data_IF_287826066736
#
_entry.id   IF_287826066736
#
_cell.length_a   1.000
_cell.length_b   1.000
_cell.length_c   1.000
_cell.angle_alpha   90.00
_cell.angle_beta   90.00
_cell.angle_gamma   90.00
#
_symmetry.space_group_name_H-M   'P 1'
#
loop_
_entity.id
_entity.type
_entity.pdbx_description
1 polymer ?
#
# COMPACT_ATOMS: atom_id res chain seq x y z
N UNK A 1 -30.77 27.80 95.06
CA UNK A 1 -31.47 26.97 94.15
C UNK A 1 -31.69 28.07 93.29
N UNK A 2 -30.52 27.58 92.19
CA UNK A 2 -30.82 28.30 91.16
C UNK A 2 -30.00 27.43 89.86
N UNK A 3 -30.61 27.08 89.09
CA UNK A 3 -29.99 26.20 87.89
C UNK A 3 -28.97 26.89 86.63
N UNK A 4 -27.86 25.99 86.77
CA UNK A 4 -27.22 26.50 85.84
C UNK A 4 -27.45 25.74 84.18
N UNK A 5 -27.23 26.05 82.97
CA UNK A 5 -27.70 25.65 81.89
C UNK A 5 -26.33 25.41 81.47
N UNK A 6 -25.50 24.72 81.01
CA UNK A 6 -24.60 24.41 80.00
C UNK A 6 -24.92 24.42 78.82
N UNK A 7 -24.44 25.19 77.80
CA UNK A 7 -24.52 25.21 76.49
C UNK A 7 -23.31 24.48 75.78
N UNK A 8 -23.53 22.86 75.42
CA UNK A 8 -22.38 22.77 74.48
C UNK A 8 -22.30 23.00 73.24
N UNK A 9 -21.35 23.93 73.06
CA UNK A 9 -21.00 24.08 71.15
C UNK A 9 -20.42 22.97 70.73
N UNK A 10 -21.14 22.59 69.59
CA UNK A 10 -20.74 21.34 68.51
C UNK A 10 -19.76 22.06 67.28
N UNK A 11 -19.02 21.76 67.15
CA UNK A 11 -17.76 22.16 66.61
C UNK A 11 -18.05 21.24 65.05
N UNK A 12 -19.05 21.33 64.14
CA UNK A 12 -18.70 20.56 63.47
C UNK A 12 -17.37 20.60 61.89
N UNK A 13 -16.61 19.75 62.06
CA UNK A 13 -15.16 19.94 61.23
C UNK A 13 -16.02 19.28 59.98
N UNK A 14 -16.09 19.75 59.10
CA UNK A 14 -16.05 19.71 57.34
C UNK A 14 -15.05 19.29 56.80
N UNK A 15 -14.59 17.92 57.00
CA UNK A 15 -13.84 17.06 56.14
C UNK A 15 -14.16 17.47 54.44
N UNK A 16 -13.37 18.69 53.58
CA UNK A 16 -13.81 18.75 52.09
C UNK A 16 -12.74 17.52 52.05
N UNK A 17 -13.15 16.53 51.08
CA UNK A 17 -12.70 15.19 50.41
C UNK A 17 -12.34 16.24 48.65
N UNK A 18 -11.05 16.94 48.53
CA UNK A 18 -10.11 17.02 47.40
C UNK A 18 -10.32 15.50 46.92
N UNK A 19 -11.60 15.07 45.99
CA UNK A 19 -10.69 14.34 44.85
C UNK A 19 -9.83 14.38 44.18
N UNK A 20 -8.54 13.71 44.45
CA UNK A 20 -7.66 13.74 43.75
C UNK A 20 -7.83 13.07 42.27
N UNK A 21 -8.69 13.71 41.18
CA UNK A 21 -8.35 12.83 40.02
C UNK A 21 -7.06 12.52 39.73
N UNK A 22 -7.02 11.53 39.17
CA UNK A 22 -5.38 10.97 39.32
C UNK A 22 -5.86 11.07 37.88
N UNK A 23 -4.59 11.39 36.76
CA UNK A 23 -4.45 11.60 35.69
C UNK A 23 -4.66 9.99 35.22
N UNK A 24 -5.89 9.93 34.54
CA UNK A 24 -5.36 8.78 34.14
C UNK A 24 -4.97 8.82 32.49
N UNK A 25 -3.51 7.49 33.05
CA UNK A 25 -2.31 7.45 31.93
C UNK A 25 -3.32 7.07 30.18
N UNK A 26 -3.53 7.81 29.77
CA UNK A 26 -3.63 7.55 28.08
C UNK A 26 -3.74 6.19 28.23
N UNK A 27 -4.39 5.06 27.98
CA UNK A 27 -3.65 3.30 27.27
C UNK A 27 -2.87 4.08 26.07
N UNK A 28 -1.55 3.28 26.26
CA UNK A 28 -1.25 3.30 25.05
C UNK A 28 -1.25 2.96 23.87
N UNK A 29 -1.71 2.59 22.82
CA UNK A 29 -2.59 2.64 21.89
C UNK A 29 -0.96 1.83 20.90
N UNK A 30 -1.42 0.99 20.50
CA UNK A 30 -0.44 -0.14 19.46
C UNK A 30 -0.75 -0.79 18.20
N UNK A 31 -0.01 -0.52 17.14
CA UNK A 31 0.21 -0.49 15.97
C UNK A 31 1.16 -1.68 15.41
N UNK A 32 0.85 -2.81 14.64
CA UNK A 32 1.49 -3.55 14.03
C UNK A 32 1.66 -3.46 12.40
N UNK A 33 2.86 -3.19 12.08
CA UNK A 33 2.97 -3.27 10.48
C UNK A 33 3.49 -3.93 10.08
N UNK A 34 2.93 -4.57 8.68
CA UNK A 34 4.09 -5.44 7.57
C UNK A 34 3.98 -5.38 6.60
N UNK A 35 4.78 -5.74 5.74
CA UNK A 35 4.97 -5.41 4.22
C UNK A 35 5.65 -6.82 3.39
N UNK A 36 5.21 -7.56 2.54
CA UNK A 36 5.49 -8.68 1.94
C UNK A 36 7.38 -8.05 1.66
N UNK A 37 7.54 -7.20 1.05
CA UNK A 37 9.06 -7.09 1.04
C UNK A 37 9.16 -5.43 0.91
N UNK A 38 10.58 -5.19 0.82
CA UNK A 38 10.77 -3.93 1.11
C UNK A 38 11.54 -3.21 -0.54
N UNK A 39 10.58 -1.95 -0.78
CA UNK A 39 11.12 -1.50 -1.93
C UNK A 39 10.32 0.32 -1.83
N UNK A 40 11.06 0.68 -2.51
CA UNK A 40 10.43 2.32 -2.30
C UNK A 40 8.53 2.82 -2.25
N UNK A 41 7.65 2.45 -2.80
CA UNK A 41 6.65 1.95 -3.05
C UNK A 41 5.99 1.57 -1.64
N UNK A 42 6.09 0.33 -1.28
CA UNK A 42 5.61 0.15 0.36
C UNK A 42 6.22 0.95 0.98
N UNK A 43 7.42 1.13 1.03
CA UNK A 43 8.20 2.69 2.31
C UNK A 43 7.25 3.70 2.54
N UNK A 44 6.97 3.95 1.64
CA UNK A 44 6.18 5.08 1.65
C UNK A 44 4.67 5.06 1.97
N UNK A 45 4.41 3.76 1.50
CA UNK A 45 3.20 3.42 2.40
C UNK A 45 3.15 3.40 3.63
N UNK A 46 4.18 2.71 4.93
CA UNK A 46 4.53 2.65 5.76
C UNK A 46 4.74 3.89 6.50
N UNK A 47 5.44 4.77 5.54
CA UNK A 47 5.84 6.30 6.17
C UNK A 47 4.59 6.69 6.35
N UNK A 48 3.76 7.21 5.55
CA UNK A 48 2.31 7.92 5.26
C UNK A 48 1.51 7.47 6.31
N UNK A 49 1.32 6.15 6.45
CA UNK A 49 0.74 5.40 7.56
C UNK A 49 0.94 6.54 9.10
N UNK A 50 3.02 6.11 9.26
CA UNK A 50 3.34 7.11 10.25
C UNK A 50 2.38 8.51 10.41
N UNK A 51 2.82 9.08 9.16
CA UNK A 51 2.25 10.71 8.93
C UNK A 51 0.61 10.64 9.40
N UNK A 52 0.42 9.85 9.02
CA UNK A 52 -0.90 10.26 9.23
C UNK A 52 -1.60 10.11 11.17
N UNK A 53 -0.92 9.43 11.41
CA UNK A 53 -1.08 8.89 13.05
C UNK A 53 -0.36 9.96 13.82
N UNK A 54 1.22 10.28 13.23
CA UNK A 54 1.70 11.46 13.84
C UNK A 54 0.53 12.67 13.93
N UNK A 55 0.19 13.16 12.74
CA UNK A 55 -0.91 14.60 12.54
C UNK A 55 -2.12 14.03 13.89
N UNK A 56 -2.91 13.09 14.16
CA UNK A 56 -3.66 12.94 14.88
C UNK A 56 -3.44 12.74 15.98
N UNK A 57 -1.90 12.58 16.83
CA UNK A 57 -1.39 12.89 18.20
C UNK A 57 -0.87 11.39 18.35
N UNK A 58 -0.53 10.63 17.94
CA UNK A 58 0.12 9.40 17.89
C UNK A 58 1.41 8.99 17.50
N UNK A 59 2.07 8.98 18.54
CA UNK A 59 3.67 9.32 18.22
C UNK A 59 4.59 8.16 19.24
N UNK A 60 5.34 7.32 18.34
CA UNK A 60 6.13 6.15 18.32
C UNK A 60 6.95 6.97 19.50
N UNK A 61 6.79 5.60 21.18
CA UNK A 61 8.00 6.11 22.36
C UNK A 61 7.27 7.34 22.98
N UNK A 62 5.90 7.94 22.59
CA UNK A 62 5.09 8.59 23.57
C UNK A 62 3.90 7.64 24.06
N UNK A 63 2.90 7.88 23.10
CA UNK A 63 1.39 7.03 22.89
C UNK A 63 1.14 5.87 22.63
N UNK A 64 2.13 5.86 21.40
CA UNK A 64 1.57 4.65 20.38
C UNK A 64 2.82 3.65 20.19
N UNK A 65 2.73 2.43 20.48
CA UNK A 65 3.60 1.46 20.18
C UNK A 65 3.95 1.01 18.68
N UNK A 66 4.55 1.17 18.06
CA UNK A 66 4.87 1.20 16.89
C UNK A 66 5.41 -0.28 16.54
N UNK A 67 5.37 -0.81 16.15
CA UNK A 67 6.10 -2.33 15.06
C UNK A 67 6.15 -2.64 13.96
N UNK A 68 7.27 -3.26 13.16
CA UNK A 68 7.45 -2.94 11.78
C UNK A 68 8.10 -3.99 11.45
N UNK A 69 7.65 -5.31 10.31
CA UNK A 69 8.33 -6.55 9.90
C UNK A 69 8.13 -6.86 8.91
N UNK A 70 9.12 -6.55 7.87
CA UNK A 70 9.09 -7.33 6.85
C UNK A 70 9.22 -8.66 6.20
N UNK A 71 8.92 -9.32 5.27
CA UNK A 71 8.76 -10.95 5.17
C UNK A 71 9.77 -11.08 4.06
N UNK A 72 10.73 -10.10 3.28
CA UNK A 72 11.47 -10.40 2.71
C UNK A 72 11.07 -10.93 1.44
N UNK A 73 9.69 -11.14 0.82
CA UNK A 73 9.16 -11.50 -0.08
C UNK A 73 8.89 -13.06 -0.23
N UNK A 74 9.14 -13.32 1.27
CA UNK A 74 8.56 -15.08 1.14
C UNK A 74 7.03 -15.04 2.27
N UNK A 75 6.28 -15.68 1.55
CA UNK A 75 4.54 -15.88 2.12
C UNK A 75 4.60 -16.64 3.84
N UNK A 76 5.96 -17.68 3.81
CA UNK A 76 5.90 -18.71 5.03
C UNK A 76 6.58 -17.31 5.81
N UNK A 77 7.20 -16.52 5.97
CA UNK A 77 7.70 -15.41 6.95
C UNK A 77 6.67 -14.63 7.29
N UNK A 78 6.08 -14.07 5.82
CA UNK A 78 4.69 -13.31 6.34
C UNK A 78 3.66 -13.86 7.38
N UNK A 79 3.80 -15.00 6.81
CA UNK A 79 2.51 -16.09 7.97
C UNK A 79 2.95 -16.11 9.25
N UNK A 80 4.33 -16.49 9.83
CA UNK A 80 5.27 -16.03 11.05
C UNK A 80 4.48 -14.98 11.25
N UNK A 81 5.13 -13.64 10.78
CA UNK A 81 5.10 -11.96 10.74
C UNK A 81 3.83 -11.84 11.44
N UNK A 82 2.65 -12.27 10.77
CA UNK A 82 1.30 -12.60 10.96
C UNK A 82 1.05 -13.22 12.18
N UNK A 83 1.00 -14.41 12.55
CA UNK A 83 0.89 -15.22 13.95
C UNK A 83 1.56 -14.43 15.06
N UNK A 84 2.55 -14.08 15.38
CA UNK A 84 3.73 -13.20 16.01
C UNK A 84 2.62 -12.12 16.39
N UNK A 85 2.13 -11.26 15.35
CA UNK A 85 1.23 -9.82 15.41
C UNK A 85 -0.18 -10.20 16.13
N UNK A 86 -0.65 -11.21 15.59
CA UNK A 86 -1.86 -11.27 16.48
C UNK A 86 -1.63 -11.77 17.82
N UNK A 87 -0.49 -12.60 18.05
CA UNK A 87 -0.33 -12.88 20.03
C UNK A 87 0.24 -11.82 20.65
N UNK A 88 0.47 -10.87 19.68
CA UNK A 88 1.12 -9.34 20.75
C UNK A 88 -0.58 -8.20 20.58
N UNK A 89 -1.56 -9.10 20.07
CA UNK A 89 -3.18 -8.40 20.05
C UNK A 89 -2.73 -6.40 20.62
N UNK A 90 -2.08 -6.28 19.40
CA UNK A 90 -2.41 -4.32 18.79
C UNK A 90 -3.73 -4.52 18.73
N UNK A 91 -3.68 -2.87 18.79
CA UNK A 91 -5.02 -2.29 18.41
C UNK A 91 -5.62 -1.98 17.04
N UNK A 92 -4.66 -2.39 16.41
CA UNK A 92 -4.37 -2.65 14.76
C UNK A 92 -3.71 -3.29 13.91
N UNK A 93 -3.89 -4.06 12.82
CA UNK A 93 -2.50 -4.56 12.42
C UNK A 93 -2.44 -3.73 10.63
N UNK A 94 -1.83 -3.27 9.90
CA UNK A 94 -1.79 -2.79 9.23
C UNK A 94 -0.76 -3.60 8.18
N UNK A 95 -1.25 -3.80 6.80
CA UNK A 95 -1.04 -5.55 6.31
C UNK A 95 -0.74 -4.52 5.16
N UNK A 96 0.81 -4.42 4.65
CA UNK A 96 0.85 -4.00 3.15
C UNK A 96 1.45 -4.37 1.99
N UNK A 97 0.66 -4.80 0.97
CA UNK A 97 0.31 -5.57 -0.46
C UNK A 97 -0.81 -6.57 0.08
N UNK A 98 -0.76 -7.11 -1.17
CA UNK A 98 -1.64 -8.49 -0.99
C UNK A 98 -0.87 -9.88 -0.29
N UNK A 99 -0.10 -10.16 -0.60
CA UNK A 99 0.44 -11.53 -0.04
C UNK A 99 0.29 -10.90 1.96
N UNK A 100 0.92 -10.22 2.27
CA UNK A 100 0.54 -9.77 3.39
C UNK A 100 -0.68 -9.55 4.16
N UNK A 101 -1.92 -8.69 3.75
CA UNK A 101 -2.80 -8.49 3.59
C UNK A 101 -3.67 -10.33 3.62
N UNK A 102 -3.13 -11.36 3.07
CA UNK A 102 -3.82 -12.33 2.94
C UNK A 102 -3.12 -12.96 4.40
N UNK A 103 -1.88 -13.16 4.61
CA UNK A 103 -1.56 -13.78 6.29
C UNK A 103 -1.88 -13.20 7.32
N UNK A 104 -2.28 -12.13 7.25
CA UNK A 104 -3.02 -11.45 8.60
C UNK A 104 -4.44 -11.96 8.56
N UNK A 105 -5.19 -11.61 7.51
CA UNK A 105 -6.58 -11.84 7.06
C UNK A 105 -6.53 -13.35 7.50
N UNK A 106 -6.18 -14.39 7.23
CA UNK A 106 -6.02 -15.75 7.56
C UNK A 106 -5.63 -16.08 8.65
N UNK A 107 -4.76 -15.08 9.61
CA UNK A 107 -4.41 -15.10 10.98
C UNK A 107 -5.48 -14.93 12.05
N UNK A 108 -6.47 -13.96 11.62
CA UNK A 108 -7.04 -13.40 12.80
C UNK A 108 -8.36 -13.26 12.15
N UNK A 109 -9.74 -13.59 13.25
CA UNK A 109 -10.77 -12.91 13.01
C UNK A 109 -11.67 -11.53 13.84
N UNK A 110 -10.38 -11.36 14.87
CA UNK A 110 -10.85 -10.56 15.93
C UNK A 110 -9.55 -9.21 15.91
N UNK A 111 -8.77 -9.40 15.66
CA UNK A 111 -7.49 -8.29 15.21
C UNK A 111 -7.70 -7.16 14.73
N UNK A 112 -8.18 -5.82 14.90
CA UNK A 112 -8.40 -5.30 13.67
C UNK A 112 -7.47 -4.99 12.25
N UNK A 113 -7.49 -5.39 11.26
CA UNK A 113 -6.81 -5.41 9.95
C UNK A 113 -6.96 -4.54 9.10
N UNK A 114 -6.11 -3.65 8.75
CA UNK A 114 -6.36 -2.28 7.61
C UNK A 114 -5.11 -3.04 6.58
N UNK A 115 -5.81 -3.28 5.42
CA UNK A 115 -4.98 -3.66 4.47
C UNK A 115 -4.36 -2.15 3.68
N UNK A 116 -3.82 -2.37 2.84
CA UNK A 116 -2.65 -1.14 1.99
C UNK A 116 -2.10 -1.69 0.67
N UNK A 117 -2.17 -1.22 -0.37
CA UNK A 117 -1.70 -1.15 -1.58
C UNK A 117 -1.98 -2.64 -1.69
N UNK A 118 -3.10 -2.96 -1.93
CA UNK A 118 -4.55 -4.32 -1.76
C UNK A 118 -5.00 -3.83 -3.85
N UNK A 119 -4.20 -4.39 -4.75
CA UNK A 119 -4.59 -4.21 -6.01
C UNK A 119 -6.05 -4.95 -5.84
N UNK A 120 -6.86 -5.60 -5.62
CA UNK A 120 -8.50 -6.42 -6.03
C UNK A 120 -8.74 -6.86 -4.47
N UNK A 121 -8.97 -6.53 -3.34
CA UNK A 121 -9.19 -7.22 -2.28
C UNK A 121 -10.38 -8.06 -2.27
N UNK A 122 -11.41 -8.10 -2.83
CA UNK A 122 -12.15 -8.81 -2.99
C UNK A 122 -11.68 -10.38 -3.78
N UNK A 123 -11.09 -9.97 -4.81
CA UNK A 123 -10.18 -11.50 -5.82
C UNK A 123 -9.38 -11.82 -4.86
N UNK A 124 -8.54 -11.16 -3.84
CA UNK A 124 -7.65 -11.53 -3.28
C UNK A 124 -8.41 -12.29 -1.55
N UNK A 125 -9.81 -12.35 -1.65
CA UNK A 125 -10.63 -12.95 -0.37
C UNK A 125 -10.23 -12.68 0.82
N UNK A 126 -10.02 -11.39 0.82
CA UNK A 126 -10.24 -9.95 2.26
C UNK A 126 -11.35 -9.61 2.54
N UNK A 127 -12.45 -9.42 1.41
CA UNK A 127 -13.42 -8.63 1.73
C UNK A 127 -14.41 -9.19 0.89
N UNK A 128 -15.60 -9.46 1.08
CA UNK A 128 -16.63 -10.08 0.19
C UNK A 128 -17.24 -8.81 -0.81
N UNK A 129 -17.17 -7.50 -0.62
CA UNK A 129 -17.54 -6.41 -1.35
C UNK A 129 -16.61 -5.17 -1.18
N UNK A 130 -16.70 -4.07 -1.54
CA UNK A 130 -15.59 -2.81 -1.23
C UNK A 130 -16.88 -1.82 0.20
N UNK A 131 -17.99 -2.44 0.42
CA UNK A 131 -18.64 -1.64 1.30
C UNK A 131 -18.18 -2.19 3.00
N UNK A 132 -19.13 -1.67 3.62
CA UNK A 132 -18.99 -2.38 4.89
C UNK A 132 -19.16 -3.73 4.96
N UNK A 133 -17.55 -4.42 5.42
CA UNK A 133 -17.52 -5.84 5.45
C UNK A 133 -18.08 -6.62 6.51
N UNK A 134 -18.80 -5.79 7.80
CA UNK A 134 -19.58 -6.40 9.05
C UNK A 134 -18.14 -7.23 9.53
N UNK A 135 -16.79 -7.32 9.67
CA UNK A 135 -15.86 -8.18 10.09
C UNK A 135 -14.33 -7.56 10.30
N UNK A 136 -13.64 -8.47 10.63
CA UNK A 136 -12.11 -7.46 11.29
C UNK A 136 -11.76 -6.50 9.97
N UNK A 137 -12.12 -6.52 8.96
CA UNK A 137 -11.00 -6.14 7.89
C UNK A 137 -11.55 -5.22 7.36
N UNK A 138 -10.75 -4.03 7.31
CA UNK A 138 -11.07 -2.71 6.00
C UNK A 138 -9.51 -2.63 5.67
N UNK A 139 -9.62 -1.21 4.60
CA UNK A 139 -8.76 -0.96 3.90
C UNK A 139 -9.20 -0.10 2.83
N UNK A 140 -7.38 -0.10 2.19
CA UNK A 140 -7.41 1.09 0.97
C UNK A 140 -7.01 0.28 -0.23
N UNK A 141 -7.36 0.60 -1.35
CA UNK A 141 -6.88 -0.77 -2.62
C UNK A 141 -6.30 0.42 -3.69
N UNK A 142 -5.21 0.15 -4.16
CA UNK A 142 -4.32 0.53 -4.67
C UNK A 142 -4.87 0.17 -6.74
N UNK A 143 -6.04 -0.13 -6.63
CA UNK A 143 -6.20 -0.54 -8.13
C UNK A 143 -6.41 0.16 -9.09
N UNK A 144 -5.49 0.40 -10.00
CA UNK A 144 -5.97 1.10 -11.12
C UNK A 144 -6.65 1.10 -12.35
N UNK A 145 -7.11 2.19 -13.20
CA UNK A 145 -7.58 2.35 -14.28
C UNK A 145 -6.44 2.04 -15.43
N UNK A 146 -7.01 0.40 -15.65
CA UNK A 146 -6.31 -0.27 -16.48
C UNK A 146 -6.09 0.18 -18.14
N UNK A 147 -7.44 0.71 -18.68
CA UNK A 147 -7.57 1.17 -20.13
C UNK A 147 -6.97 2.49 -19.78
N UNK A 148 -6.50 3.56 -19.33
CA UNK A 148 -5.96 4.46 -18.78
C UNK A 148 -4.35 4.22 -18.93
N UNK A 149 -3.83 2.80 -18.84
CA UNK A 149 -2.55 2.70 -18.61
C UNK A 149 -2.36 2.08 -20.11
N UNK A 150 -3.53 1.38 -20.50
CA UNK A 150 -3.10 1.09 -22.14
C UNK A 150 -3.08 2.03 -23.21
N UNK A 151 -4.10 3.72 -22.84
CA UNK A 151 -4.21 4.67 -23.62
C UNK A 151 -2.40 5.67 -23.38
N UNK A 152 -1.93 5.17 -22.08
CA UNK A 152 -1.06 5.91 -21.76
C UNK A 152 0.70 4.90 -22.85
N UNK A 153 0.49 3.62 -22.60
CA UNK A 153 1.22 2.94 -23.59
C UNK A 153 0.74 3.75 -25.15
N UNK A 154 0.06 4.15 -25.84
CA UNK A 154 -0.66 4.23 -26.82
C UNK A 154 0.25 5.81 -27.31
N UNK A 155 0.10 6.53 -26.35
CA UNK A 155 0.70 7.91 -26.34
C UNK A 155 2.16 7.96 -26.20
N UNK A 156 2.64 6.76 -25.32
CA UNK A 156 4.40 6.89 -25.67
C UNK A 156 4.67 5.98 -26.95
N UNK A 157 4.19 4.76 -27.29
CA UNK A 157 4.51 3.92 -27.81
C UNK A 157 3.83 3.58 -29.00
N UNK A 158 3.11 4.37 -30.03
CA UNK A 158 2.34 4.32 -30.91
C UNK A 158 1.67 3.15 -31.64
N UNK A 159 3.06 2.53 -32.01
CA UNK A 159 3.01 1.57 -32.84
C UNK A 159 3.19 0.02 -32.26
N UNK A 160 3.13 -0.10 -31.19
CA UNK A 160 2.51 -1.15 -30.34
C UNK A 160 2.05 -1.99 -30.28
N UNK A 161 2.33 -2.75 -30.36
CA UNK A 161 0.93 -4.37 -30.73
C UNK A 161 1.44 -5.54 -29.93
N UNK A 162 2.19 -5.49 -29.37
CA UNK A 162 2.87 -6.38 -28.27
C UNK A 162 3.06 -6.23 -27.08
N UNK A 163 2.44 -5.62 -25.98
CA UNK A 163 2.86 -5.71 -24.38
C UNK A 163 3.43 -6.58 -23.88
N UNK A 164 4.87 -6.48 -23.41
CA UNK A 164 5.14 -7.36 -22.30
C UNK A 164 4.64 -7.33 -21.17
N UNK A 165 4.52 -8.25 -20.18
CA UNK A 165 4.41 -7.99 -18.53
C UNK A 165 5.46 -9.66 -18.01
N UNK A 166 6.19 -8.91 -17.07
CA UNK A 166 7.15 -9.60 -16.06
C UNK A 166 5.87 -9.34 -14.87
N UNK A 167 5.83 -10.78 -14.54
CA UNK A 167 4.97 -11.09 -12.89
C UNK A 167 5.36 -12.52 -12.70
N UNK A 168 4.70 -12.31 -11.00
CA UNK A 168 4.47 -13.63 -10.50
C UNK A 168 3.40 -14.52 -10.21
N UNK A 169 3.15 -15.39 -10.79
CA UNK A 169 1.87 -16.11 -10.91
C UNK A 169 1.41 -16.32 -9.58
N UNK A 170 2.22 -16.64 -8.71
CA UNK A 170 1.56 -16.42 -7.31
C UNK A 170 1.30 -15.21 -6.41
N UNK A 171 1.09 -14.58 -6.95
CA UNK A 171 0.33 -13.02 -6.52
C UNK A 171 -0.91 -13.38 -7.12
N UNK A 172 -1.77 -12.63 -6.27
CA UNK A 172 -3.19 -12.65 -6.78
C UNK A 172 -3.16 -10.95 -7.02
N UNK A 173 -2.65 -10.02 -6.74
CA UNK A 173 -2.92 -9.15 -7.50
C UNK A 173 -2.22 -9.02 -9.08
N UNK A 174 -1.04 -9.80 -8.88
CA UNK A 174 -0.60 -9.43 -10.59
C UNK A 174 -1.48 -10.52 -11.63
N UNK A 175 -1.96 -11.34 -11.05
CA UNK A 175 -2.93 -11.93 -12.25
C UNK A 175 -4.40 -12.04 -12.16
N UNK A 176 -4.39 -11.07 -11.58
CA UNK A 176 -6.01 -10.18 -11.33
C UNK A 176 -5.54 -9.06 -12.81
N UNK A 177 -4.32 -8.39 -12.50
CA UNK A 177 -3.60 -7.58 -13.72
C UNK A 177 -3.56 -8.17 -15.01
N UNK A 178 -2.67 -9.14 -15.38
CA UNK A 178 -3.23 -10.24 -16.16
C UNK A 178 -3.87 -10.23 -16.81
N UNK A 179 -5.19 -11.10 -15.98
CA UNK A 179 -6.55 -11.23 -16.35
C UNK A 179 -6.96 -10.22 -17.22
N UNK A 180 -7.09 -8.99 -16.38
CA UNK A 180 -8.05 -7.59 -17.40
C UNK A 180 -7.21 -7.09 -18.25
N UNK A 181 -5.61 -7.09 -18.36
CA UNK A 181 -4.87 -6.94 -19.69
C UNK A 181 -5.29 -7.80 -21.04
N UNK A 182 -5.39 -9.13 -20.33
CA UNK A 182 -6.05 -9.86 -21.57
C UNK A 182 -7.15 -9.77 -22.07
N UNK A 183 -7.69 -8.91 -21.28
CA UNK A 183 -9.61 -8.58 -21.99
C UNK A 183 -9.46 -7.38 -22.95
N UNK A 184 -8.47 -6.15 -22.30
CA UNK A 184 -8.67 -5.05 -22.52
C UNK A 184 -7.35 -4.57 -23.31
N UNK A 185 -6.06 -5.68 -24.13
CA UNK A 185 -5.47 -4.92 -24.86
C UNK A 185 -5.95 -5.78 -25.87
N UNK A 186 -6.94 -6.35 -26.61
CA UNK A 186 -7.19 -7.16 -27.78
C UNK A 186 -7.99 -5.61 -27.89
N UNK A 187 -8.96 -5.50 -27.70
CA UNK A 187 -9.83 -4.15 -27.91
C UNK A 187 -9.19 -2.62 -28.25
N UNK A 188 -7.96 -2.80 -27.66
CA UNK A 188 -6.85 -1.80 -28.66
C UNK A 188 -5.92 -2.30 -29.57
N UNK A 189 -6.29 -3.37 -30.08
CA UNK A 189 -5.09 -3.92 -31.09
C UNK A 189 -3.86 -4.31 -31.09
N UNK A 190 -3.56 -4.70 -29.50
CA UNK A 190 -2.54 -5.03 -28.60
C UNK A 190 -2.57 -6.58 -28.43
N UNK A 191 -1.42 -7.05 -28.32
CA UNK A 191 -1.92 -8.88 -27.63
C UNK A 191 -0.55 -8.57 -26.12
N UNK A 192 -1.09 -9.30 -25.18
CA UNK A 192 -0.21 -9.63 -23.96
C UNK A 192 0.64 -10.72 -23.94
N UNK A 193 1.97 -10.19 -23.76
CA UNK A 193 3.10 -11.47 -23.66
C UNK A 193 3.62 -11.31 -22.43
N UNK A 194 3.44 -12.35 -21.92
CA UNK A 194 3.19 -13.29 -20.43
C UNK A 194 5.10 -13.55 -20.42
N UNK A 195 5.79 -13.18 -18.70
CA UNK A 195 7.01 -13.85 -18.87
C UNK A 195 7.03 -13.70 -17.14
N UNK A 196 6.97 -14.79 -16.73
CA UNK A 196 6.99 -15.32 -15.18
C UNK A 196 8.05 -15.19 -14.61
N UNK A 197 7.99 -14.31 -13.24
CA UNK A 197 9.07 -14.29 -12.39
C UNK A 197 8.53 -14.62 -10.96
N UNK A 198 8.86 -15.64 -10.82
CA UNK A 198 8.21 -16.24 -9.17
C UNK A 198 9.16 -16.05 -8.47
N UNK A 199 10.57 -15.00 -8.20
CA UNK A 199 11.03 -14.93 -7.25
C UNK A 199 11.80 -13.23 -7.82
N UNK A 200 12.08 -12.74 -7.28
CA UNK A 200 12.95 -11.44 -7.58
C UNK A 200 14.31 -11.71 -8.20
N UNK A 201 14.70 -13.06 -8.11
CA UNK A 201 16.05 -13.06 -9.27
C UNK A 201 15.38 -13.43 -10.38
N UNK A 202 14.77 -13.73 -10.48
CA UNK A 202 13.69 -14.65 -11.49
C UNK A 202 14.02 -13.14 -12.73
N UNK A 203 13.46 -12.05 -12.05
CA UNK A 203 12.99 -10.85 -13.23
C UNK A 203 13.97 -10.82 -14.20
N UNK A 204 15.03 -10.32 -13.88
CA UNK A 204 16.17 -10.06 -15.24
C UNK A 204 15.99 -11.35 -16.19
N UNK A 205 15.76 -13.27 -16.11
CA UNK A 205 15.88 -13.96 -16.90
C UNK A 205 14.30 -14.03 -17.49
N UNK A 206 12.88 -13.52 -16.75
CA UNK A 206 12.01 -13.34 -17.61
C UNK A 206 12.23 -12.08 -18.47
N UNK A 207 12.36 -11.08 -18.07
CA UNK A 207 12.79 -9.55 -19.10
C UNK A 207 13.55 -9.67 -19.94
N UNK A 208 14.77 -10.79 -20.38
CA UNK A 208 15.32 -11.19 -21.22
C UNK A 208 14.55 -12.05 -22.55
N UNK A 209 13.47 -13.21 -21.49
CA UNK A 209 12.93 -14.21 -22.70
C UNK A 209 11.55 -13.05 -23.40
N UNK A 210 11.40 -12.11 -23.41
CA UNK A 210 10.81 -11.33 -23.84
C UNK A 210 11.26 -10.28 -25.10
N UNK A 211 12.76 -10.38 -24.97
CA UNK A 211 13.93 -9.71 -26.12
C UNK A 211 12.87 -10.22 -27.45
N UNK A 212 12.81 -9.03 -28.62
CA UNK A 212 12.03 -9.30 -30.00
C UNK A 212 11.05 -9.84 -30.11
N UNK A 213 10.73 -9.99 -28.81
CA UNK A 213 8.91 -10.59 -28.93
C UNK A 213 7.82 -9.41 -28.51
N UNK A 214 7.99 -8.54 -28.10
CA UNK A 214 7.61 -7.50 -27.74
C UNK A 214 7.62 -5.96 -27.88
N UNK A 215 6.99 -4.95 -27.76
CA UNK A 215 7.21 -3.60 -28.47
C UNK A 215 7.53 -3.00 -27.31
N UNK A 216 7.36 -3.25 -25.73
CA UNK A 216 7.25 -2.03 -24.71
C UNK A 216 6.59 -3.39 -23.58
N UNK A 217 7.00 -2.83 -22.17
CA UNK A 217 7.05 -3.78 -21.08
C UNK A 217 5.67 -2.80 -20.12
N UNK A 218 4.88 -3.26 -20.16
CA UNK A 218 4.37 -2.41 -18.71
C UNK A 218 4.62 -3.65 -17.38
N UNK A 219 4.80 -2.73 -16.57
CA UNK A 219 5.22 -2.81 -15.23
C UNK A 219 3.96 -2.40 -14.26
N UNK A 220 3.42 -3.83 -14.09
CA UNK A 220 2.40 -3.74 -12.85
C UNK A 220 3.08 -3.53 -11.36
N UNK A 221 1.67 -3.55 -10.40
CA UNK A 221 2.50 -3.32 -8.93
C UNK A 221 2.53 -4.84 -8.36
N UNK A 222 3.24 -5.35 -8.85
CA UNK A 222 4.14 -6.67 -8.65
C UNK A 222 5.28 -6.45 -7.47
N UNK A 223 5.10 -7.70 -6.43
CA UNK A 223 6.04 -6.84 -5.31
C UNK A 223 7.49 -7.67 -5.94
N UNK A 224 7.97 -8.75 -6.74
CA UNK A 224 9.13 -9.19 -7.13
C UNK A 224 9.78 -8.21 -8.03
N UNK A 225 8.84 -8.01 -8.86
CA UNK A 225 9.15 -7.06 -9.92
C UNK A 225 9.67 -6.18 -9.48
N UNK A 226 8.95 -5.11 -8.80
CA UNK A 226 9.19 -3.51 -8.20
C UNK A 226 10.28 -4.03 -7.12
N UNK A 227 10.68 -5.08 -6.90
CA UNK A 227 11.47 -5.18 -5.81
C UNK A 227 13.07 -5.12 -6.20
N UNK A 228 12.81 -5.80 -7.19
CA UNK A 228 14.00 -6.15 -8.42
C UNK A 228 14.47 -5.41 -9.62
N UNK A 229 13.52 -3.79 -9.93
CA UNK A 229 13.03 -3.29 -10.56
C UNK A 229 14.13 -2.84 -11.48
N UNK A 230 16.01 -2.36 -11.01
CA UNK A 230 16.82 -1.96 -11.57
C UNK A 230 17.53 -3.36 -12.89
N UNK A 231 16.83 -4.32 -12.28
CA UNK A 231 17.21 -5.26 -12.94
C UNK A 231 16.62 -5.50 -14.11
N UNK A 232 15.41 -5.11 -14.35
CA UNK A 232 14.22 -5.11 -15.52
C UNK A 232 14.89 -3.68 -16.39
N UNK A 233 14.83 -2.63 -15.64
CA UNK A 233 15.50 -1.38 -16.50
C UNK A 233 17.05 -1.87 -17.08
N UNK A 234 17.91 -2.78 -16.42
CA UNK A 234 19.32 -2.72 -17.30
C UNK A 234 18.66 -3.67 -18.30
N UNK A 235 17.79 -4.28 -18.23
CA UNK A 235 17.30 -5.03 -19.66
C UNK A 235 16.80 -4.52 -20.50
N UNK A 236 15.23 -3.52 -20.29
CA UNK A 236 15.37 -2.19 -21.22
C UNK A 236 15.79 -1.53 -21.81
N UNK A 237 16.73 -0.90 -21.15
CA UNK A 237 17.86 -0.07 -22.00
C UNK A 237 18.73 -0.87 -22.83
N UNK A 238 19.72 -1.81 -22.42
CA UNK A 238 20.24 -2.75 -22.74
C UNK A 238 19.61 -3.32 -24.50
N UNK A 239 18.14 -4.05 -24.17
CA UNK A 239 17.32 -4.39 -25.55
C UNK A 239 16.53 -2.86 -26.06
N UNK A 240 16.48 -1.61 -26.05
CA UNK A 240 15.53 -0.81 -26.47
C UNK A 240 14.47 -1.13 -26.32
N UNK A 241 13.55 -1.66 -25.08
CA UNK A 241 12.28 -2.19 -24.78
C UNK A 241 12.07 -0.62 -24.03
N UNK A 242 10.42 -0.11 -24.35
CA UNK A 242 9.93 1.00 -22.91
C UNK A 242 9.61 0.17 -22.16
N UNK A 243 10.27 0.66 -20.51
CA UNK A 243 9.38 0.72 -19.77
C UNK A 243 8.53 1.56 -19.07
N UNK A 244 6.76 1.09 -19.08
CA UNK A 244 5.99 1.86 -18.55
C UNK A 244 5.35 0.87 -17.54
N UNK A 245 5.59 2.26 -16.31
CA UNK A 245 5.39 1.70 -14.86
C UNK A 245 4.23 1.65 -14.24
N UNK A 246 3.50 1.51 -13.55
CA UNK A 246 2.50 1.93 -13.09
C UNK A 246 2.44 2.58 -11.54
N UNK A 247 3.42 2.88 -11.09
CA UNK A 247 3.91 3.64 -10.09
C UNK A 247 4.79 4.66 -10.45
N UNK A 248 5.02 5.94 -9.45
CA UNK A 248 5.22 6.57 -9.77
C UNK A 248 6.83 6.62 -8.82
N UNK A 249 7.26 5.80 -8.31
CA UNK A 249 8.86 5.62 -7.37
C UNK A 249 9.37 4.77 -8.77
N UNK A 250 9.00 3.84 -9.26
CA UNK A 250 9.75 2.92 -10.62
C UNK A 250 9.43 4.17 -11.77
N UNK A 251 9.58 5.27 -11.92
CA UNK A 251 9.52 6.26 -13.23
C UNK A 251 11.52 6.79 -12.24
N UNK A 252 11.58 6.90 -11.33
CA UNK A 252 12.53 7.41 -10.41
C UNK A 252 14.01 6.63 -10.73
N UNK A 253 13.71 4.77 -10.78
CA UNK A 253 14.47 4.18 -11.14
C UNK A 253 14.62 3.84 -12.18
N UNK A 254 14.31 4.55 -13.21
CA UNK A 254 14.40 3.71 -14.91
C UNK A 254 13.51 3.52 -16.00
N UNK A 255 12.17 3.77 -15.14
CA UNK A 255 10.99 3.42 -16.07
C UNK A 255 10.90 4.76 -16.65
N UNK A 256 10.26 4.69 -18.29
CA UNK A 256 9.80 6.26 -18.54
C UNK A 256 8.64 6.43 -18.23
N UNK A 257 8.06 6.29 -17.92
CA UNK A 257 6.44 6.72 -17.65
C UNK A 257 5.84 6.14 -16.46
N UNK A 258 4.54 6.70 -15.83
CA UNK A 258 4.03 6.23 -15.07
C UNK A 258 2.42 7.02 -14.69
N UNK A 259 1.22 6.98 -15.42
CA UNK A 259 0.37 7.26 -14.90
C UNK A 259 0.08 6.30 -13.53
N UNK A 260 0.57 6.95 -12.33
CA UNK A 260 0.49 6.27 -11.00
C UNK A 260 -0.54 6.81 -9.79
N UNK A 261 -0.45 5.79 -8.80
CA UNK A 261 -0.70 6.15 -7.51
C UNK A 261 0.86 6.73 -6.84
N UNK A 262 0.68 8.02 -6.24
CA UNK A 262 1.52 8.50 -4.82
C UNK A 262 1.38 7.46 -3.70
N UNK A 263 2.24 6.26 -3.31
CA UNK A 263 2.19 5.82 -2.38
C UNK A 263 2.07 6.06 -0.72
N UNK A 264 2.77 7.50 -0.84
CA UNK A 264 2.86 8.22 0.85
C UNK A 264 1.30 8.54 0.83
N UNK A 265 0.69 9.33 -0.15
CA UNK A 265 -0.93 9.50 -0.30
C UNK A 265 -1.88 8.22 0.02
N UNK A 266 -1.68 7.42 -0.61
CA UNK A 266 -2.00 5.95 0.14
C UNK A 266 -2.11 5.59 1.25
N UNK A 267 -0.58 5.64 1.75
CA UNK A 267 -0.42 5.66 3.26
C UNK A 267 -0.83 6.48 3.85
N UNK A 268 -1.09 7.54 3.70
CA UNK A 268 -1.73 8.81 4.56
C UNK A 268 -3.21 8.74 4.87
N UNK A 269 -4.28 7.80 3.23
CA UNK A 269 -4.96 7.75 3.38
C UNK A 269 -5.54 6.31 4.44
N UNK A 270 -4.52 5.46 4.43
CA UNK A 270 -4.47 4.10 5.55
C UNK A 270 -4.61 4.55 6.56
N UNK A 271 -3.83 5.30 6.65
CA UNK A 271 -3.21 5.96 8.73
C UNK A 271 -4.99 6.65 9.06
N UNK A 272 -5.31 7.34 7.61
CA UNK A 272 -6.69 8.07 8.30
C UNK A 272 -7.83 6.71 9.04
N UNK A 273 -7.63 5.93 8.24
CA UNK A 273 -8.73 4.65 8.51
C UNK A 273 -8.45 4.06 10.06
N UNK A 274 -6.90 4.32 10.50
CA UNK A 274 -6.35 3.42 11.68
C UNK A 274 -6.73 4.07 12.69
N UNK A 275 -6.54 5.68 12.21
CA UNK A 275 -6.88 6.60 13.46
C UNK A 275 -8.24 6.41 13.99
N UNK A 276 -9.52 6.19 12.95
CA UNK A 276 -10.69 5.97 13.27
C UNK A 276 -10.92 4.47 13.90
N UNK A 277 -10.03 3.55 13.77
CA UNK A 277 -10.08 2.42 14.63
C UNK A 277 -9.80 2.58 16.12
N UNK A 278 -8.61 3.67 16.07
CA UNK A 278 -7.43 3.67 16.95
C UNK A 278 -8.72 4.42 18.43
N UNK A 279 -9.87 5.09 17.48
CA UNK A 279 -10.51 6.31 18.66
C UNK A 279 -11.95 5.00 18.33
N UNK A 280 -12.01 4.06 18.10
CA UNK A 280 -13.24 2.56 18.75
C UNK A 280 -14.34 2.82 17.21
N UNK A 281 -13.77 3.29 16.38
CA UNK A 281 -14.81 2.73 15.28
C UNK A 281 -14.12 0.98 14.95
N UNK A 282 -15.26 0.60 14.49
CA UNK A 282 -15.25 -1.00 14.29
C UNK A 282 -14.48 -0.89 12.87
N UNK A 283 -13.75 -2.18 12.48
CA UNK A 283 -12.96 -2.13 11.11
C UNK A 283 -14.13 -2.39 10.15
N UNK A 284 -15.07 -3.17 10.39
CA UNK A 284 -16.25 -3.70 9.78
C UNK A 284 -17.35 -2.67 9.22
N UNK A 285 -17.25 -1.66 9.95
CA UNK A 285 -18.20 -0.29 9.63
C UNK A 285 -17.70 0.30 8.56
N UNK A 286 -16.05 0.32 8.69
CA UNK A 286 -15.72 1.11 7.36
C UNK A 286 -15.84 0.53 5.86
N UNK A 287 -16.41 1.48 4.85
CA UNK A 287 -16.03 0.35 3.93
C UNK A 287 -14.59 0.58 3.32
N UNK A 288 -14.41 0.17 2.23
CA UNK A 288 -12.96 -0.46 1.56
C UNK A 288 -12.67 1.08 1.21
N UNK A 289 -12.01 1.70 0.27
CA UNK A 289 -11.77 2.74 0.10
C UNK A 289 -10.70 2.24 -0.59
N UNK A 290 -10.88 3.22 -1.97
CA UNK A 290 -9.88 3.16 -3.08
C UNK A 290 -9.28 4.60 -3.53
N UNK A 291 -7.99 4.93 -3.97
CA UNK A 291 -7.51 6.09 -4.15
C UNK A 291 -7.27 6.37 -5.77
N UNK A 292 -8.07 7.54 -5.79
CA UNK A 292 -8.68 8.13 -7.07
C UNK A 292 -7.86 8.89 -7.62
N UNK A 293 -6.93 9.58 -6.80
CA UNK A 293 -5.94 10.13 -7.42
C UNK A 293 -5.05 9.96 -8.17
N UNK A 294 -4.49 10.24 -9.67
CA UNK A 294 -3.43 9.75 -10.35
C UNK A 294 -2.48 10.37 -10.95
N UNK A 295 -1.15 10.72 -10.85
CA UNK A 295 -0.27 11.46 -10.96
C UNK A 295 1.00 10.66 -12.66
N UNK A 296 0.70 11.67 -13.36
CA UNK A 296 1.62 11.18 -14.54
C UNK A 296 3.08 12.06 -14.22
N UNK A 297 3.78 10.69 -14.14
CA UNK A 297 5.42 11.25 -14.06
C UNK A 297 5.91 10.53 -15.31
N UNK A 298 7.12 11.36 -15.77
CA UNK A 298 8.09 10.83 -16.80
C UNK A 298 9.57 11.19 -16.68
N UNK A 299 10.27 10.00 -17.14
CA UNK A 299 11.34 10.49 -17.21
C UNK A 299 11.82 10.32 -18.58
N UNK A 300 11.99 11.56 -19.33
CA UNK A 300 12.88 11.80 -20.85
C UNK A 300 13.97 11.05 -20.78
N UNK A 301 15.23 11.30 -19.54
CA UNK A 301 16.94 10.61 -20.13
C UNK A 301 16.21 9.04 -19.85
N UNK A 302 15.47 8.10 -18.88
CA UNK A 302 15.50 6.71 -19.52
C UNK A 302 14.83 6.19 -20.16
N UNK A 303 13.64 7.29 -21.43
CA UNK A 303 13.16 6.94 -22.64
C UNK A 303 13.96 6.97 -23.56
N UNK A 304 15.06 8.55 -23.78
CA UNK A 304 16.07 8.02 -24.53
C UNK A 304 16.81 6.87 -24.56
N UNK A 305 17.27 6.16 -23.45
CA UNK A 305 18.26 4.58 -23.28
C UNK A 305 17.27 3.70 -23.61
N UNK A 306 15.93 3.41 -23.60
CA UNK A 306 15.10 2.64 -23.87
C UNK A 306 14.46 2.85 -25.61
N UNK A 307 15.26 3.70 -26.05
CA UNK A 307 14.85 4.00 -27.61
C UNK A 307 13.54 4.69 -28.02
N UNK A 308 12.97 5.65 -26.91
CA UNK A 308 11.70 6.46 -26.94
C UNK A 308 12.27 7.72 -26.73
N UNK A 309 11.20 8.28 -27.50
CA UNK A 309 11.15 10.00 -27.55
C UNK A 309 9.70 10.38 -27.15
N UNK A 310 10.01 11.13 -26.02
CA UNK A 310 8.69 11.37 -25.30
C UNK A 310 7.85 12.58 -25.45
N UNK A 311 7.17 12.76 -26.28
CA UNK A 311 6.18 14.12 -26.96
C UNK A 311 6.46 15.31 -26.19
N UNK A 312 6.64 16.61 -26.52
CA UNK A 312 6.54 17.61 -25.38
C UNK A 312 5.05 17.86 -24.78
N UNK A 313 3.81 17.46 -25.39
CA UNK A 313 2.73 17.36 -24.73
C UNK A 313 2.48 16.28 -23.66
N UNK A 314 3.30 14.96 -23.80
CA UNK A 314 3.66 14.20 -22.66
C UNK A 314 4.52 14.77 -21.54
N UNK A 315 5.44 15.69 -22.04
CA UNK A 315 6.26 15.70 -20.47
C UNK A 315 5.69 17.19 -19.89
N UNK A 316 4.68 17.89 -21.13
CA UNK A 316 4.10 19.22 -20.03
C UNK A 316 3.05 19.03 -19.88
N UNK A 317 2.29 17.74 -19.93
CA UNK A 317 0.79 17.51 -18.98
C UNK A 317 1.31 16.49 -17.96
N UNK A 318 2.93 16.19 -17.70
CA UNK A 318 3.09 15.75 -16.55
C UNK A 318 3.26 16.48 -15.13
N UNK A 319 2.63 15.91 -14.03
CA UNK A 319 3.05 16.23 -12.53
C UNK A 319 4.74 16.56 -12.76
N UNK A 320 5.55 15.28 -12.45
CA UNK A 320 6.34 15.31 -12.47
C UNK A 320 7.65 15.06 -14.00
N UNK A 321 8.56 15.67 -14.01
CA UNK A 321 9.57 15.15 -14.98
C UNK A 321 10.82 14.94 -14.51
N UNK A 322 11.10 13.46 -13.94
CA UNK A 322 12.79 13.46 -13.96
C UNK A 322 13.47 13.68 -14.30
N UNK A 323 14.34 13.99 -13.74
CA UNK A 323 15.69 14.42 -14.30
C UNK A 323 16.88 13.95 -14.77
#
# INVERSE_FOLDING_TARGET
MLIGKKHFLTVGAMALAMAIAAPVAAQQKSVAVTAIVEHPALDAVRDGVQDALKQAGYEPGKNLKWQYQSAQGNNGTAAQIARKFVGDKPDAIVAIATPSAQAVVAATKDVPVVYSAVTDPVAAQLVASMDASGTNVTGVSDLLALDKQVELIKKIVPNAKRVGIVYNPGEANSVVVVKKLQEILPKSGMSLIEAAAPRSVDVASAARSLIGKVDVIYTNTDNNVVSAYESLVKVGNDAKIPLIASDTDSVKRGGIAALGINYRDLGVQTGKVVVRILKGEKPGAIPSETISKLELYVNPGAAAKQGVTLSDAIIKSAAVVVK
#
